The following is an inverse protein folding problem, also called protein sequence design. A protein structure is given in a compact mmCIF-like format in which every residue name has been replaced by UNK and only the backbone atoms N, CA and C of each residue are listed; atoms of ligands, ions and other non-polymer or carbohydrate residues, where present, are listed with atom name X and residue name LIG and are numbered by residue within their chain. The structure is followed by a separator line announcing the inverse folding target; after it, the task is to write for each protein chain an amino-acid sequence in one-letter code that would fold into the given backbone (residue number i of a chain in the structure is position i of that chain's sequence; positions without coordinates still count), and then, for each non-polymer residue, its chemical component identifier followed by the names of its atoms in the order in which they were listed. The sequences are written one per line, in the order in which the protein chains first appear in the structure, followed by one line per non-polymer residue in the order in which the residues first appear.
data_IF_524373535152
#
_entry.id   IF_524373535152
#
_cell.length_a   1.000
_cell.length_b   1.000
_cell.length_c   1.000
_cell.angle_alpha   90.00
_cell.angle_beta   90.00
_cell.angle_gamma   90.00
#
_symmetry.space_group_name_H-M   'P 1'
#
loop_
_entity.id
_entity.type
_entity.pdbx_description
1 polymer ?
#
# COMPACT_ATOMS: atom_id res chain seq x y z
N UNK A 1 -61.46 60.42 27.48
CA UNK A 1 -61.25 59.04 26.72
C UNK A 1 -60.66 59.11 25.16
N UNK A 2 -59.41 59.29 25.35
CA UNK A 2 -58.49 59.31 23.84
C UNK A 2 -58.57 57.98 23.05
N UNK A 3 -58.84 57.58 22.25
CA UNK A 3 -58.89 56.43 21.12
C UNK A 3 -57.38 55.98 20.95
N UNK A 4 -56.60 55.39 21.34
CA UNK A 4 -55.42 54.93 20.94
C UNK A 4 -55.78 54.15 19.82
N UNK A 5 -55.34 54.94 18.36
CA UNK A 5 -55.24 54.37 16.99
C UNK A 5 -54.40 53.03 16.82
N UNK A 6 -55.55 52.28 15.81
CA UNK A 6 -55.00 51.02 15.34
C UNK A 6 -53.94 50.59 15.23
N UNK A 7 -52.62 51.52 15.25
CA UNK A 7 -51.47 51.93 14.03
C UNK A 7 -50.53 51.72 15.02
N UNK A 8 -50.32 51.83 16.39
CA UNK A 8 -49.01 51.65 16.91
C UNK A 8 -48.89 49.82 17.21
N UNK A 9 -49.25 49.11 16.45
CA UNK A 9 -49.17 47.73 16.60
C UNK A 9 -48.85 46.82 15.02
N UNK A 10 -48.04 47.87 14.08
CA UNK A 10 -47.13 47.54 13.38
C UNK A 10 -45.37 47.52 13.49
N UNK A 11 -44.60 46.88 14.66
CA UNK A 11 -43.75 46.68 14.84
C UNK A 11 -43.34 46.29 13.53
N UNK A 12 -42.62 47.09 12.50
CA UNK A 12 -41.71 46.23 11.52
C UNK A 12 -41.09 45.28 11.73
N UNK A 13 -41.40 44.02 10.98
CA UNK A 13 -40.51 42.81 11.07
C UNK A 13 -38.71 42.88 10.99
N UNK A 14 -37.81 42.42 11.93
CA UNK A 14 -37.00 42.70 12.14
C UNK A 14 -36.19 42.41 11.08
N UNK A 15 -35.21 43.16 10.30
CA UNK A 15 -34.70 42.90 9.25
C UNK A 15 -33.61 41.28 9.42
N UNK A 16 -33.70 40.80 7.98
CA UNK A 16 -33.02 39.78 8.03
C UNK A 16 -31.91 39.32 8.19
N UNK A 17 -31.05 39.37 9.47
CA UNK A 17 -30.09 38.89 9.54
C UNK A 17 -29.01 38.18 8.49
N UNK A 18 -28.11 39.29 7.73
CA UNK A 18 -27.38 38.75 6.97
C UNK A 18 -26.95 37.48 7.36
N UNK A 19 -26.62 36.36 6.63
CA UNK A 19 -26.41 34.69 6.95
C UNK A 19 -24.87 35.23 6.86
N UNK A 20 -24.08 34.66 7.54
CA UNK A 20 -22.78 34.57 8.34
C UNK A 20 -21.63 34.25 7.06
N UNK A 21 -21.17 35.23 6.88
CA UNK A 21 -20.34 35.43 5.62
C UNK A 21 -19.31 33.68 6.24
N UNK A 22 -19.22 32.73 5.07
CA UNK A 22 -18.60 32.06 5.84
C UNK A 22 -17.05 32.29 5.56
N UNK A 23 -16.24 32.28 6.89
CA UNK A 23 -15.22 32.66 6.62
C UNK A 23 -14.18 31.72 5.60
N UNK A 24 -13.33 32.29 4.62
CA UNK A 24 -12.89 31.66 3.87
C UNK A 24 -11.60 31.02 4.15
N UNK A 25 -11.89 29.22 4.41
CA UNK A 25 -11.40 28.81 4.69
C UNK A 25 -9.79 28.71 4.80
N UNK A 26 -8.68 28.67 5.39
CA UNK A 26 -7.29 29.00 4.89
C UNK A 26 -6.68 27.71 4.94
N UNK A 27 -6.61 27.44 3.88
CA UNK A 27 -5.83 26.37 3.35
C UNK A 27 -4.58 25.81 3.71
N UNK A 28 -3.90 24.61 4.23
CA UNK A 28 -2.70 24.16 4.61
C UNK A 28 -1.51 24.18 3.06
N UNK A 29 -0.92 24.48 3.47
CA UNK A 29 0.42 24.36 1.94
C UNK A 29 0.06 22.91 1.17
N UNK A 30 -0.29 21.68 1.96
CA UNK A 30 -0.72 20.49 1.79
C UNK A 30 -1.63 20.27 1.14
N UNK A 31 -2.81 21.32 1.58
CA UNK A 31 -4.25 21.31 0.95
C UNK A 31 -4.42 21.84 -0.22
N UNK A 32 -2.87 22.79 -0.54
CA UNK A 32 -3.16 23.46 -1.80
C UNK A 32 -2.63 22.59 -2.72
N UNK A 33 -1.29 21.77 -2.61
CA UNK A 33 -0.79 21.21 -3.40
C UNK A 33 -1.71 20.28 -3.63
N UNK A 34 -2.71 19.52 -2.96
CA UNK A 34 -3.27 18.13 -3.17
C UNK A 34 -4.61 18.69 -3.93
N UNK A 35 -4.83 20.13 -3.75
CA UNK A 35 -6.29 20.75 -4.74
C UNK A 35 -5.53 20.99 -6.13
N UNK A 36 -4.21 21.23 -6.13
CA UNK A 36 -3.37 22.08 -7.26
C UNK A 36 -3.37 20.86 -8.46
N UNK A 37 -2.75 19.73 -7.79
CA UNK A 37 -2.06 18.42 -8.18
C UNK A 37 -4.12 17.94 -8.98
N UNK A 38 -4.67 17.64 -7.65
CA UNK A 38 -6.26 17.59 -8.46
C UNK A 38 -6.77 18.21 -10.23
N UNK A 39 -6.85 19.22 -9.95
CA UNK A 39 -7.00 20.24 -10.58
C UNK A 39 -5.94 20.18 -12.27
N UNK A 40 -4.78 19.88 -11.80
CA UNK A 40 -3.81 18.95 -12.97
C UNK A 40 -4.03 17.81 -13.89
N UNK A 41 -4.85 16.94 -12.99
CA UNK A 41 -4.92 15.34 -13.26
C UNK A 41 -5.99 16.27 -14.50
N UNK A 42 -7.32 16.71 -13.29
CA UNK A 42 -8.40 16.82 -14.64
C UNK A 42 -8.25 17.19 -16.09
N UNK A 43 -7.15 18.15 -15.87
CA UNK A 43 -7.02 19.36 -17.23
C UNK A 43 -5.78 17.79 -17.83
N UNK A 44 -5.08 17.57 -17.53
CA UNK A 44 -4.74 16.34 -18.14
C UNK A 44 -5.60 15.28 -18.61
N UNK A 45 -6.99 15.12 -18.60
CA UNK A 45 -8.21 14.17 -18.87
C UNK A 45 -8.65 14.54 -20.09
N UNK A 46 -8.73 15.70 -19.84
CA UNK A 46 -8.82 16.46 -21.40
C UNK A 46 -8.00 16.00 -22.91
N UNK A 47 -6.94 15.56 -22.38
CA UNK A 47 -6.38 15.09 -23.85
C UNK A 47 -5.66 13.54 -24.01
N UNK A 48 -6.68 12.69 -23.04
CA UNK A 48 -6.46 11.58 -23.14
C UNK A 48 -7.30 10.79 -24.16
N UNK A 49 -6.86 9.72 -24.68
CA UNK A 49 -7.52 9.34 -25.65
C UNK A 49 -8.37 8.15 -24.76
N UNK A 50 -10.13 8.01 -25.59
CA UNK A 50 -10.77 7.50 -24.97
C UNK A 50 -11.04 5.66 -24.66
N UNK A 51 -10.29 5.16 -25.58
CA UNK A 51 -9.67 3.64 -26.18
C UNK A 51 -8.83 3.42 -25.21
N UNK A 52 -8.66 2.51 -24.94
CA UNK A 52 -7.66 1.16 -24.26
C UNK A 52 -6.50 1.49 -24.18
N UNK A 53 -6.06 1.24 -26.08
CA UNK A 53 -5.15 0.89 -26.29
C UNK A 53 -4.11 2.23 -26.37
N UNK A 54 -4.98 3.46 -26.68
CA UNK A 54 -4.78 4.61 -26.64
C UNK A 54 -4.31 5.01 -24.98
N UNK A 55 -5.22 4.88 -24.05
CA UNK A 55 -4.51 5.27 -22.97
C UNK A 55 -3.46 4.07 -22.18
N UNK A 56 -3.09 3.17 -22.57
CA UNK A 56 -2.41 2.70 -22.39
C UNK A 56 -0.72 2.91 -23.16
N UNK A 57 -0.59 2.95 -23.98
CA UNK A 57 0.33 3.61 -24.62
C UNK A 57 0.37 5.24 -23.76
N UNK A 58 -0.20 5.91 -24.01
CA UNK A 58 0.25 6.76 -23.00
C UNK A 58 1.03 6.98 -21.43
N UNK A 59 0.39 6.02 -21.11
CA UNK A 59 0.69 6.01 -19.72
C UNK A 59 1.75 4.94 -20.18
N UNK A 60 2.28 4.14 -20.92
CA UNK A 60 3.76 3.54 -20.86
C UNK A 60 5.09 4.79 -21.27
N UNK A 61 4.29 5.94 -21.86
CA UNK A 61 4.99 7.44 -22.21
C UNK A 61 4.83 7.89 -20.79
N UNK A 62 3.83 7.98 -19.74
CA UNK A 62 4.47 9.24 -18.30
C UNK A 62 5.33 8.15 -17.69
N UNK A 63 4.85 6.62 -17.69
CA UNK A 63 5.38 5.63 -16.95
C UNK A 63 7.35 5.89 -16.96
N UNK A 64 7.62 5.72 -18.53
CA UNK A 64 9.24 6.44 -18.58
C UNK A 64 9.17 7.62 -18.34
N UNK A 65 8.83 8.69 -18.25
CA UNK A 65 8.94 9.74 -17.48
C UNK A 65 9.45 10.03 -16.23
N UNK A 66 8.23 9.21 -15.65
CA UNK A 66 7.94 8.95 -13.71
C UNK A 66 9.94 8.35 -13.66
N UNK A 67 10.20 6.73 -14.61
CA UNK A 67 11.63 6.37 -13.54
C UNK A 67 12.76 7.28 -14.41
N UNK A 68 12.83 8.59 -15.51
CA UNK A 68 13.72 8.91 -15.84
C UNK A 68 14.13 10.40 -14.81
N UNK A 69 12.73 10.61 -13.91
CA UNK A 69 12.92 11.97 -13.44
C UNK A 69 13.22 10.87 -11.73
N UNK A 70 12.50 9.97 -11.33
CA UNK A 70 13.13 9.49 -10.63
C UNK A 70 15.09 9.23 -10.64
N UNK A 71 15.29 8.95 -11.59
CA UNK A 71 16.84 8.71 -11.84
C UNK A 71 17.47 9.74 -11.90
N UNK A 72 17.06 11.14 -11.91
CA UNK A 72 17.69 12.42 -12.14
C UNK A 72 17.11 13.06 -11.06
N UNK A 73 16.68 12.85 -10.45
CA UNK A 73 16.31 13.31 -8.78
C UNK A 73 15.23 14.58 -8.99
N UNK A 74 14.43 14.56 -10.29
CA UNK A 74 13.64 15.56 -10.51
C UNK A 74 12.27 15.23 -9.85
N UNK A 75 12.07 15.99 -8.77
CA UNK A 75 10.61 16.55 -8.17
C UNK A 75 9.84 17.04 -8.85
N UNK A 76 9.51 17.47 -9.28
CA UNK A 76 8.68 18.37 -10.37
C UNK A 76 8.46 17.07 -11.45
N UNK A 77 9.24 16.26 -11.65
CA UNK A 77 8.99 15.49 -12.98
C UNK A 77 8.39 14.58 -12.38
N UNK A 78 8.96 14.39 -10.94
CA UNK A 78 8.05 12.93 -10.23
C UNK A 78 6.60 13.03 -9.72
N UNK A 79 6.66 14.08 -9.46
CA UNK A 79 4.88 14.94 -9.24
C UNK A 79 4.20 15.16 -10.29
N UNK A 80 4.57 15.35 -11.37
CA UNK A 80 4.01 16.03 -12.91
C UNK A 80 3.55 14.11 -13.22
N UNK A 81 4.60 13.16 -13.71
CA UNK A 81 4.30 12.07 -14.03
C UNK A 81 3.27 11.44 -13.13
N UNK A 82 3.34 11.24 -12.10
CA UNK A 82 2.99 10.14 -10.91
C UNK A 82 1.57 10.96 -11.07
N UNK A 83 1.05 12.07 -11.08
CA UNK A 83 -0.44 12.85 -11.18
C UNK A 83 -0.67 12.28 -12.23
N UNK A 84 -0.33 12.30 -13.90
CA UNK A 84 -0.72 11.95 -15.16
C UNK A 84 -0.61 10.59 -15.02
N UNK A 85 -0.38 9.81 -14.58
CA UNK A 85 -0.49 8.21 -14.25
C UNK A 85 -1.96 8.02 -13.61
N UNK A 86 -2.03 8.69 -12.40
CA UNK A 86 -3.16 9.03 -12.42
C UNK A 86 -4.55 9.17 -12.52
N UNK A 87 -4.11 10.12 -13.66
CA UNK A 87 -4.89 11.12 -13.89
C UNK A 87 -5.48 9.95 -15.50
N UNK A 88 -4.60 9.09 -15.87
CA UNK A 88 -4.94 7.76 -16.40
C UNK A 88 -6.13 7.14 -15.92
N UNK A 89 -5.65 6.65 -14.95
CA UNK A 89 -6.46 5.49 -14.05
C UNK A 89 -8.35 6.59 -13.62
N UNK A 90 -7.84 7.53 -13.66
CA UNK A 90 -9.34 8.39 -12.99
C UNK A 90 -9.76 8.46 -14.30
N UNK A 91 -9.37 8.82 -15.55
CA UNK A 91 -10.11 8.72 -16.65
C UNK A 91 -10.64 7.74 -17.28
N UNK A 92 -9.94 6.41 -16.78
CA UNK A 92 -10.18 4.71 -17.45
C UNK A 92 -11.64 4.46 -16.71
N UNK A 93 -11.54 5.15 -15.02
CA UNK A 93 -12.81 5.27 -14.60
C UNK A 93 -13.81 5.95 -14.72
N UNK A 94 -14.17 6.50 -15.67
CA UNK A 94 -14.84 7.92 -15.83
C UNK A 94 -14.96 9.01 -14.60
N UNK A 95 -13.79 8.76 -13.79
CA UNK A 95 -14.10 9.60 -12.64
C UNK A 95 -14.68 11.27 -12.68
N UNK A 96 -15.73 11.85 -12.21
CA UNK A 96 -16.12 13.27 -12.47
C UNK A 96 -15.32 14.36 -10.88
N UNK A 97 -15.60 15.19 -11.42
CA UNK A 97 -14.68 16.16 -10.49
C UNK A 97 -15.93 16.22 -9.00
N UNK A 98 -17.19 16.03 -9.67
CA UNK A 98 -17.85 16.15 -8.46
C UNK A 98 -18.03 14.97 -7.72
N UNK A 99 -17.59 13.93 -8.27
CA UNK A 99 -17.23 12.51 -7.41
C UNK A 99 -15.84 12.76 -6.63
N UNK A 100 -14.56 13.22 -7.20
CA UNK A 100 -13.96 13.63 -6.62
C UNK A 100 -13.44 14.51 -5.92
N UNK A 101 -14.56 15.73 -5.64
CA UNK A 101 -14.82 16.68 -4.55
C UNK A 101 -15.81 16.18 -3.00
N UNK A 102 -16.95 15.30 -3.56
CA UNK A 102 -17.10 14.60 -2.21
C UNK A 102 -16.41 14.08 -1.19
N UNK A 103 -15.06 13.63 -1.32
CA UNK A 103 -14.52 12.72 -0.38
C UNK A 103 -14.73 11.67 -0.10
N UNK A 104 -14.11 10.54 -0.48
CA UNK A 104 -14.45 8.51 -0.27
C UNK A 104 -14.12 8.26 -1.29
N UNK A 105 -14.27 6.86 -1.48
CA UNK A 105 -14.18 5.96 -2.76
C UNK A 105 -15.63 6.26 -3.97
N UNK A 106 -15.33 6.50 -5.19
CA UNK A 106 -16.21 6.50 -5.88
C UNK A 106 -17.26 5.56 -5.90
N UNK A 107 -18.19 5.54 -5.95
CA UNK A 107 -19.04 3.97 -6.57
C UNK A 107 -18.63 3.55 -7.71
N UNK A 108 -18.65 2.27 -8.28
CA UNK A 108 -18.49 1.69 -9.20
C UNK A 108 -19.24 2.23 -10.88
N UNK A 109 -19.00 1.88 -11.56
CA UNK A 109 -19.29 2.67 -12.90
C UNK A 109 -19.45 1.83 -13.78
N UNK A 110 -20.13 0.16 -13.58
CA UNK A 110 -19.98 -0.82 -14.36
C UNK A 110 -19.17 -1.34 -15.24
N UNK A 111 -17.91 -0.87 -15.40
CA UNK A 111 -16.96 -1.25 -16.17
C UNK A 111 -15.82 -1.56 -15.10
N UNK A 112 -15.65 -1.07 -13.90
CA UNK A 112 -14.67 -1.45 -12.74
C UNK A 112 -15.73 -1.10 -11.29
N UNK A 113 -15.65 -2.25 -10.07
CA UNK A 113 -16.33 -1.56 -9.18
C UNK A 113 -15.50 -0.73 -8.17
N UNK A 114 -14.49 -0.47 -8.07
CA UNK A 114 -14.00 0.67 -7.50
C UNK A 114 -12.68 1.22 -8.22
N UNK A 115 -12.45 2.88 -8.39
CA UNK A 115 -11.28 3.17 -8.37
C UNK A 115 -10.28 2.10 -8.66
N UNK A 116 -9.87 1.63 -7.28
CA UNK A 116 -8.92 0.91 -6.82
C UNK A 116 -8.69 0.01 -8.37
N UNK A 117 -9.71 -0.72 -8.75
CA UNK A 117 -9.50 -1.81 -9.84
C UNK A 117 -9.18 -0.93 -11.32
N UNK A 118 -9.82 0.05 -11.67
CA UNK A 118 -9.05 0.44 -12.31
C UNK A 118 -7.22 0.82 -12.44
N UNK A 119 -6.96 1.43 -11.22
CA UNK A 119 -5.72 1.75 -11.00
C UNK A 119 -5.04 0.07 -11.26
N UNK A 120 -5.47 -0.83 -10.73
CA UNK A 120 -4.97 -2.00 -10.87
C UNK A 120 -4.83 -2.22 -12.25
N UNK A 121 -5.97 -2.39 -13.09
CA UNK A 121 -6.13 -2.73 -14.70
C UNK A 121 -4.95 -1.79 -15.22
N UNK A 122 -4.90 -0.99 -14.95
CA UNK A 122 -4.07 0.05 -15.67
C UNK A 122 -2.60 -0.55 -15.31
N UNK A 123 -2.34 -0.73 -14.02
CA UNK A 123 -0.82 -1.47 -13.28
C UNK A 123 -0.47 -3.00 -13.82
N UNK A 124 -1.59 -3.33 -14.43
CA UNK A 124 -1.23 -5.20 -14.64
C UNK A 124 -0.82 -4.91 -16.11
N UNK A 125 -1.54 -4.14 -16.95
CA UNK A 125 -1.57 -4.19 -18.26
C UNK A 125 0.64 -3.32 -18.51
N UNK A 126 0.84 -2.66 -17.06
CA UNK A 126 2.01 -2.27 -17.31
C UNK A 126 3.06 -3.13 -16.55
N UNK A 127 3.01 -4.48 -15.94
CA UNK A 127 3.43 -5.08 -15.55
C UNK A 127 4.95 -5.25 -16.04
N UNK A 128 5.49 -5.08 -15.09
CA UNK A 128 7.69 -5.84 -15.75
C UNK A 128 7.34 -7.33 -16.18
N UNK A 129 7.64 -8.19 -16.53
CA UNK A 129 7.44 -9.74 -16.66
C UNK A 129 8.47 -10.03 -15.31
N UNK A 130 8.18 -11.44 -15.20
CA UNK A 130 8.95 -11.78 -13.50
C UNK A 130 10.01 -12.39 -14.29
N UNK A 131 10.89 -11.72 -13.06
CA UNK A 131 12.36 -12.02 -13.49
C UNK A 131 13.04 -10.76 -13.74
N UNK A 132 12.33 -9.82 -14.68
CA UNK A 132 12.91 -8.53 -15.11
C UNK A 132 12.23 -7.37 -14.04
N UNK A 133 13.99 -6.74 -13.94
CA UNK A 133 13.75 -5.43 -13.03
C UNK A 133 12.80 -4.61 -13.61
N UNK A 134 11.77 -3.95 -13.11
CA UNK A 134 10.80 -2.73 -13.31
C UNK A 134 11.65 -1.34 -13.28
N UNK A 135 10.87 -0.53 -14.19
CA UNK A 135 11.10 0.51 -13.74
C UNK A 135 10.69 1.07 -12.89
N UNK A 136 11.17 2.59 -12.42
CA UNK A 136 10.19 2.97 -10.64
C UNK A 136 8.82 3.50 -11.04
N UNK A 137 8.28 3.04 -10.16
CA UNK A 137 6.70 2.94 -10.42
C UNK A 137 5.87 1.91 -10.96
N UNK A 138 6.62 0.93 -11.65
CA UNK A 138 5.87 -0.06 -12.87
C UNK A 138 5.78 -1.11 -11.21
N UNK A 139 4.98 -2.17 -11.46
CA UNK A 139 4.55 -3.27 -10.58
C UNK A 139 5.77 -4.46 -11.31
N UNK A 140 6.30 -5.24 -10.18
CA UNK A 140 6.99 -6.30 -11.12
C UNK A 140 7.44 -7.25 -9.88
N UNK A 141 7.56 -8.97 -9.98
CA UNK A 141 8.27 -9.59 -9.44
C UNK A 141 9.71 -10.36 -10.02
N UNK A 142 10.93 -9.86 -9.28
CA UNK A 142 12.19 -10.52 -9.28
C UNK A 142 12.77 -10.50 -8.04
N UNK A 143 13.78 -11.20 -8.25
CA UNK A 143 14.78 -11.64 -7.25
C UNK A 143 15.71 -10.17 -6.72
N UNK A 144 16.02 -9.86 -5.70
CA UNK A 144 16.73 -9.02 -4.96
C UNK A 144 17.36 -9.40 -4.05
N UNK A 145 18.39 -8.86 -3.61
CA UNK A 145 18.96 -9.12 -2.13
C UNK A 145 19.00 -7.97 -0.79
N UNK A 146 18.49 -8.89 -0.16
CA UNK A 146 18.51 -7.57 1.29
C UNK A 146 19.23 -8.90 2.34
N UNK A 147 19.91 -7.61 3.08
CA UNK A 147 21.10 -8.06 4.18
C UNK A 147 21.61 -9.41 4.08
N UNK A 148 22.13 -9.77 2.66
CA UNK A 148 22.70 -10.45 1.88
C UNK A 148 21.87 -12.06 1.86
N UNK A 149 20.45 -12.03 2.42
CA UNK A 149 19.48 -12.92 1.83
C UNK A 149 19.18 -12.66 0.75
N UNK A 150 18.62 -14.13 -0.24
CA UNK A 150 17.90 -13.83 -1.35
C UNK A 150 16.53 -13.98 -1.28
N UNK A 151 15.62 -12.98 -1.72
CA UNK A 151 14.42 -13.09 -1.84
C UNK A 151 13.73 -12.76 -3.53
N UNK A 152 12.45 -13.58 -3.50
CA UNK A 152 11.52 -13.20 -4.28
C UNK A 152 11.03 -12.20 -4.05
N UNK A 153 11.06 -11.10 -4.64
CA UNK A 153 10.37 -9.66 -4.25
C UNK A 153 9.44 -9.36 -5.35
N UNK A 154 8.70 -8.77 -4.55
CA UNK A 154 7.40 -8.45 -5.44
C UNK A 154 6.80 -6.80 -5.11
N UNK A 155 7.36 -5.72 -6.06
CA UNK A 155 7.23 -4.25 -5.88
C UNK A 155 5.71 -3.60 -6.63
N UNK A 156 4.89 -3.27 -5.77
CA UNK A 156 3.94 -2.95 -5.73
C UNK A 156 3.43 -1.87 -6.85
N UNK A 157 4.54 -0.86 -6.70
CA UNK A 157 4.30 0.21 -8.02
C UNK A 157 3.61 1.36 -7.23
N UNK A 158 3.90 2.23 -8.33
CA UNK A 158 3.35 3.67 -7.73
C UNK A 158 1.66 3.57 -7.05
N UNK A 159 0.83 2.53 -7.49
CA UNK A 159 -0.50 2.79 -7.01
C UNK A 159 -0.69 1.54 -5.74
N UNK A 160 0.14 0.84 -5.49
CA UNK A 160 0.14 -0.33 -4.70
C UNK A 160 0.31 0.55 -3.10
N UNK A 161 0.22 1.71 -3.16
CA UNK A 161 0.85 2.51 -1.44
C UNK A 161 2.73 2.09 -1.62
N UNK A 162 2.87 1.91 -2.57
CA UNK A 162 4.42 1.55 -2.90
C UNK A 162 5.26 1.21 -1.51
N UNK A 163 4.47 -0.21 -1.60
CA UNK A 163 4.99 -1.32 -0.82
C UNK A 163 5.65 -2.16 -1.52
N UNK A 164 6.45 -3.34 -1.09
CA UNK A 164 7.62 -4.33 -1.04
C UNK A 164 7.05 -5.54 -0.64
N UNK A 165 7.12 -6.65 -0.57
CA UNK A 165 7.12 -8.20 -0.06
C UNK A 165 8.39 -8.92 -0.76
N UNK A 166 8.84 -9.32 0.21
CA UNK A 166 9.64 -10.09 0.20
C UNK A 166 9.54 -11.41 0.69
N UNK A 167 9.58 -12.52 0.41
CA UNK A 167 9.77 -14.13 0.32
C UNK A 167 11.10 -14.68 0.16
N UNK A 168 11.75 -15.07 1.18
CA UNK A 168 12.75 -15.98 1.52
C UNK A 168 12.96 -16.95 0.09
N UNK A 169 14.07 -17.07 -0.58
CA UNK A 169 14.55 -18.07 -1.80
C UNK A 169 15.47 -18.86 -0.80
N UNK A 170 15.93 -19.02 0.34
CA UNK A 170 16.81 -20.25 0.42
C UNK A 170 16.73 -20.13 2.26
N UNK A 171 15.70 -20.90 1.98
CA UNK A 171 14.94 -21.08 3.39
C UNK A 171 16.02 -21.87 4.22
N UNK A 172 17.06 -22.32 3.95
CA UNK A 172 18.07 -23.09 4.85
C UNK A 172 18.63 -21.71 5.45
N UNK A 173 18.49 -20.83 5.10
CA UNK A 173 20.12 -19.83 5.61
C UNK A 173 18.42 -19.04 6.60
N UNK A 174 19.96 -18.72 7.47
CA UNK A 174 18.80 -17.40 8.22
C UNK A 174 18.47 -15.89 7.47
N UNK A 175 17.35 -15.93 7.80
CA UNK A 175 16.51 -15.42 7.56
C UNK A 175 15.75 -13.66 8.55
N UNK A 176 15.35 -12.66 7.80
CA UNK A 176 15.42 -11.66 8.80
C UNK A 176 13.59 -11.53 9.43
N UNK A 177 13.14 -13.01 9.42
CA UNK A 177 11.51 -13.24 9.93
C UNK A 177 11.47 -14.85 9.35
N UNK A 178 10.97 -15.38 10.73
CA UNK A 178 10.97 -16.65 10.57
C UNK A 178 9.51 -17.13 10.11
N UNK A 179 8.72 -15.86 9.46
CA UNK A 179 7.88 -16.53 8.40
C UNK A 179 7.66 -17.00 6.90
N UNK A 180 9.57 -16.50 6.36
CA UNK A 180 10.09 -16.68 5.63
C UNK A 180 9.44 -15.30 4.29
N UNK A 181 8.95 -14.03 5.57
CA UNK A 181 8.13 -13.31 4.04
C UNK A 181 8.22 -12.00 5.60
N UNK A 182 8.21 -10.76 4.81
CA UNK A 182 8.26 -9.53 5.18
C UNK A 182 8.07 -8.48 4.00
N UNK A 183 7.05 -7.84 4.67
CA UNK A 183 6.77 -6.39 3.89
C UNK A 183 7.74 -5.16 4.31
N UNK A 184 7.62 -4.64 3.35
CA UNK A 184 8.53 -3.41 3.37
C UNK A 184 7.51 -2.06 2.96
N UNK A 185 8.18 -0.83 3.16
CA UNK A 185 7.77 0.50 2.76
C UNK A 185 8.40 0.97 2.23
N UNK A 186 8.93 0.85 0.66
CA UNK A 186 9.34 1.16 -0.29
C UNK A 186 9.64 2.85 -1.19
N UNK A 187 8.36 3.41 -0.58
CA UNK A 187 8.62 4.98 -0.86
C UNK A 187 8.22 5.31 0.39
N UNK A 188 8.42 6.38 1.16
CA UNK A 188 8.00 7.02 2.49
C UNK A 188 7.22 8.23 2.46
N UNK A 189 7.49 8.62 0.87
CA UNK A 189 6.63 10.21 0.59
C UNK A 189 5.83 9.50 -0.79
N UNK A 190 4.16 9.84 -0.96
CA UNK A 190 3.36 9.39 -1.61
C UNK A 190 4.15 10.17 -3.35
N UNK A 191 4.53 9.32 -3.92
CA UNK A 191 5.81 8.93 -4.80
C UNK A 191 6.86 9.98 -5.50
N UNK A 192 7.32 10.22 -4.28
CA UNK A 192 8.90 10.83 -4.32
C UNK A 192 9.80 9.69 -4.03
N UNK A 193 10.90 9.60 -4.98
CA UNK A 193 11.86 8.96 -4.42
C UNK A 193 12.96 9.70 -5.10
N UNK A 194 13.92 9.18 -3.71
CA UNK A 194 15.32 9.73 -4.17
C UNK A 194 16.37 8.46 -4.45
N UNK A 195 16.17 7.90 -5.59
CA UNK A 195 16.97 6.82 -5.86
C UNK A 195 18.21 7.18 -5.66
N UNK A 196 18.89 8.35 -5.89
CA UNK A 196 20.02 9.09 -6.16
C UNK A 196 21.21 8.12 -7.34
N UNK A 197 20.86 7.97 -8.69
CA UNK A 197 21.46 7.17 -9.20
C UNK A 197 21.31 5.59 -9.59
N UNK A 198 20.45 5.13 -8.35
CA UNK A 198 20.36 3.61 -8.54
C UNK A 198 19.24 3.40 -8.96
N UNK A 199 18.73 2.28 -10.36
CA UNK A 199 18.20 1.55 -10.31
C UNK A 199 17.38 1.30 -9.34
N UNK A 200 16.04 0.74 -9.82
CA UNK A 200 14.90 0.46 -8.81
C UNK A 200 15.57 -0.99 -8.23
N UNK A 201 15.98 -1.51 -8.15
CA UNK A 201 16.75 -2.85 -7.86
C UNK A 201 17.81 -2.45 -6.70
N UNK A 202 18.53 -1.52 -6.93
CA UNK A 202 19.68 -0.89 -5.92
C UNK A 202 18.92 -0.16 -4.95
N UNK A 203 18.07 0.47 -5.15
CA UNK A 203 17.22 1.37 -4.84
C UNK A 203 16.32 0.65 -3.69
N UNK A 204 15.90 -0.27 -4.01
CA UNK A 204 14.67 -1.21 -2.86
C UNK A 204 15.57 -2.03 -2.21
N UNK A 205 16.74 -2.80 -2.90
CA UNK A 205 17.78 -3.09 -1.56
C UNK A 205 18.13 -2.05 -0.46
N UNK A 206 18.62 -1.19 -0.77
CA UNK A 206 18.83 0.06 -0.16
C UNK A 206 17.92 0.59 0.92
N UNK A 207 16.19 0.32 0.65
CA UNK A 207 15.71 1.14 1.45
C UNK A 207 15.11 -0.19 1.89
N UNK A 208 14.94 -1.35 2.04
CA UNK A 208 14.89 -2.67 2.38
C UNK A 208 15.85 -2.07 3.86
N UNK A 209 17.17 -2.65 3.39
CA UNK A 209 17.97 -2.72 4.56
C UNK A 209 17.80 -1.52 5.25
N UNK A 210 17.78 -0.41 4.98
CA UNK A 210 17.97 0.88 5.86
C UNK A 210 16.78 0.78 7.18
N UNK A 211 15.49 -0.31 6.29
CA UNK A 211 14.26 -0.30 7.50
C UNK A 211 14.76 -1.66 8.77
N UNK A 212 16.09 -2.17 8.32
CA UNK A 212 16.82 -2.87 8.88
C UNK A 212 17.63 -2.69 10.11
N UNK A 213 17.92 -1.06 10.27
CA UNK A 213 18.82 -1.04 10.67
C UNK A 213 18.46 0.41 11.26
N UNK A 214 18.89 0.45 12.79
CA UNK A 214 18.98 2.21 12.92
C UNK A 214 20.73 2.27 13.34
N UNK A 215 20.90 3.97 12.94
CA UNK A 215 22.03 4.32 12.87
C UNK A 215 23.40 3.42 12.90
N UNK A 216 23.14 2.63 11.73
CA UNK A 216 24.09 1.31 11.37
C UNK A 216 23.58 0.32 11.80
N UNK A 217 23.07 0.01 12.84
CA UNK A 217 23.30 -0.84 13.97
C UNK A 217 21.83 -2.03 13.47
N UNK A 218 22.07 -2.99 13.25
CA UNK A 218 21.43 -4.50 12.54
C UNK A 218 20.34 -4.25 13.65
N UNK A 219 18.96 -4.05 13.77
CA UNK A 219 17.82 -4.18 14.37
C UNK A 219 17.04 -5.45 14.20
N UNK A 220 17.68 -6.40 13.69
CA UNK A 220 16.72 -7.81 13.59
C UNK A 220 17.75 -9.01 13.84
N UNK A 221 17.38 -9.82 14.95
CA UNK A 221 18.05 -11.47 14.85
C UNK A 221 17.96 -11.99 13.59
N UNK A 222 18.78 -12.93 12.99
CA UNK A 222 18.37 -13.57 11.71
C UNK A 222 18.03 -15.06 12.15
N UNK A 223 16.95 -15.58 11.99
CA UNK A 223 16.40 -17.17 11.91
C UNK A 223 15.83 -17.65 11.03
N UNK A 224 16.17 -19.22 11.10
CA UNK A 224 15.85 -19.90 9.87
C UNK A 224 14.04 -19.72 9.63
N UNK A 225 13.83 -19.34 8.47
CA UNK A 225 12.28 -19.39 7.90
C UNK A 225 11.74 -20.50 8.12
N UNK A 226 10.82 -20.88 8.96
CA UNK A 226 9.52 -22.14 9.47
C UNK A 226 8.49 -22.03 8.59
N UNK A 227 8.28 -23.36 7.92
CA UNK A 227 6.75 -23.70 7.33
C UNK A 227 5.77 -23.15 8.10
N UNK A 228 4.54 -23.08 8.01
CA UNK A 228 3.78 -22.29 8.82
C UNK A 228 3.34 -23.23 9.99
N UNK A 229 3.04 -24.96 9.19
CA UNK A 229 2.45 -25.94 10.25
C UNK A 229 3.81 -26.12 11.53
N UNK A 230 5.14 -26.24 11.59
CA UNK A 230 6.29 -26.13 12.18
C UNK A 230 5.65 -24.92 13.82
N UNK A 231 5.97 -23.46 13.13
CA UNK A 231 5.62 -22.44 13.95
C UNK A 231 4.07 -22.63 14.38
N UNK A 232 3.00 -23.11 13.66
CA UNK A 232 1.89 -23.09 14.40
C UNK A 232 1.72 -24.14 15.51
N UNK A 233 2.61 -25.35 15.40
CA UNK A 233 3.29 -26.31 16.43
C UNK A 233 4.05 -25.57 17.63
N UNK A 234 4.80 -25.10 17.21
CA UNK A 234 5.30 -24.36 18.29
C UNK A 234 4.38 -23.23 19.07
N UNK A 235 3.98 -22.47 18.81
CA UNK A 235 2.60 -21.79 19.35
C UNK A 235 1.90 -22.18 20.22
N UNK A 236 1.11 -23.58 19.66
CA UNK A 236 0.18 -24.42 20.30
C UNK A 236 1.11 -24.60 21.32
N UNK A 237 2.11 -25.31 21.43
CA UNK A 237 2.93 -25.73 22.53
C UNK A 237 3.29 -24.53 23.22
N UNK A 238 3.07 -23.17 23.31
CA UNK A 238 4.02 -22.21 24.02
C UNK A 238 2.50 -21.88 24.85
N UNK A 239 1.38 -21.81 24.24
CA UNK A 239 0.20 -21.53 24.67
C UNK A 239 -0.17 -22.88 25.54
N UNK A 240 -0.38 -24.01 25.01
CA UNK A 240 -0.39 -24.58 26.35
C UNK A 240 0.54 -25.20 27.54
N UNK A 241 1.77 -24.65 27.63
CA UNK A 241 2.65 -24.54 28.25
C UNK A 241 2.27 -23.17 29.42
N UNK A 242 1.91 -21.93 28.76
CA UNK A 242 1.56 -20.56 29.26
C UNK A 242 0.00 -21.01 30.43
N UNK A 243 -0.78 -21.77 29.42
CA UNK A 243 -2.77 -21.42 29.99
C UNK A 243 -2.78 -22.86 29.82
N UNK A 244 -2.94 -23.11 31.40
CA UNK A 244 -3.73 -24.88 31.71
C UNK A 244 -4.53 -24.77 30.78
N UNK A 245 -4.94 -25.76 30.04
CA UNK A 245 -6.15 -26.27 29.26
C UNK A 245 -6.88 -25.51 29.41
N UNK A 246 -7.25 -24.51 28.90
CA UNK A 246 -8.55 -23.90 29.37
C UNK A 246 -9.51 -24.44 29.84
N UNK A 247 -10.56 -24.64 30.95
CA UNK A 247 -12.33 -25.06 31.27
C UNK A 247 -12.73 -24.58 29.97
N UNK A 248 -12.95 -25.22 29.16
CA UNK A 248 -13.78 -24.56 27.77
C UNK A 248 -13.90 -25.42 26.49
N UNK A 249 -12.28 -26.12 26.75
CA UNK A 249 -12.91 -26.92 25.57
C UNK A 249 -13.19 -28.15 25.26
N UNK A 250 -14.16 -28.22 24.19
CA UNK A 250 -14.76 -29.45 24.26
C UNK A 250 -13.82 -30.71 23.89
N UNK A 251 -14.49 -32.26 24.44
CA UNK A 251 -13.46 -33.48 23.97
C UNK A 251 -13.25 -33.26 22.75
N UNK A 252 -13.69 -33.13 21.54
CA UNK A 252 -14.02 -33.07 20.21
C UNK A 252 -12.83 -32.39 19.92
N UNK A 253 -12.78 -31.13 20.48
CA UNK A 253 -11.62 -29.86 19.81
C UNK A 253 -10.53 -29.95 20.19
N UNK A 254 -9.89 -30.99 21.91
CA UNK A 254 -9.33 -31.37 22.24
C UNK A 254 -8.33 -32.60 21.46
N UNK A 255 -9.24 -33.45 20.77
CA UNK A 255 -9.02 -34.04 19.85
C UNK A 255 -8.30 -33.90 18.81
N UNK A 256 -8.93 -33.18 18.18
CA UNK A 256 -8.71 -32.20 17.09
C UNK A 256 -7.47 -31.24 17.11
N UNK A 257 -7.01 -30.93 18.09
CA UNK A 257 -6.08 -30.21 18.43
C UNK A 257 -4.86 -31.03 18.11
N UNK A 258 -4.24 -32.33 19.15
CA UNK A 258 -3.85 -32.70 19.38
C UNK A 258 -3.53 -34.06 18.47
N UNK A 259 -4.69 -34.42 17.22
CA UNK A 259 -4.17 -34.71 15.89
C UNK A 259 -3.41 -33.69 15.11
N UNK A 260 -3.85 -32.27 14.93
CA UNK A 260 -3.10 -31.72 14.09
C UNK A 260 -1.48 -31.26 15.04
N UNK A 261 -0.99 -31.66 16.45
CA UNK A 261 0.08 -31.45 16.77
C UNK A 261 0.93 -32.65 15.93
N UNK A 262 0.25 -33.83 16.68
CA UNK A 262 1.07 -35.41 16.09
C UNK A 262 0.94 -35.14 14.41
N UNK A 263 0.09 -34.76 13.19
CA UNK A 263 0.85 -34.46 12.12
C UNK A 263 1.63 -33.33 11.78
N UNK A 264 1.82 -32.12 12.60
CA UNK A 264 2.43 -31.48 12.43
C UNK A 264 4.11 -32.54 12.89
N UNK A 265 4.48 -32.93 13.63
CA UNK A 265 5.59 -33.45 14.49
C UNK A 265 5.88 -34.30 13.21
N UNK A 266 4.81 -35.59 12.86
CA UNK A 266 5.36 -36.57 11.27
C UNK A 266 5.92 -35.78 10.45
N UNK A 267 5.28 -34.49 9.80
CA UNK A 267 5.21 -33.74 8.89
C UNK A 267 6.85 -33.41 9.10
N UNK A 268 7.29 -32.90 10.34
CA UNK A 268 8.82 -32.03 10.68
C UNK A 268 9.69 -33.52 10.42
N UNK A 269 9.24 -34.30 11.04
CA UNK A 269 10.01 -35.81 10.93
C UNK A 269 10.57 -36.37 9.51
N UNK A 270 9.59 -36.11 8.43
CA UNK A 270 9.53 -36.46 6.89
C UNK A 270 10.26 -35.38 6.18
N UNK A 271 10.52 -33.98 6.73
CA UNK A 271 10.94 -32.88 6.11
C UNK A 271 12.26 -32.88 6.59
N UNK A 272 13.11 -33.65 7.94
CA UNK A 272 13.80 -33.32 8.16
C UNK A 272 14.08 -32.29 9.37
N UNK A 273 13.04 -31.48 9.60
CA UNK A 273 12.99 -30.65 10.85
C UNK A 273 12.93 -30.87 12.04
N UNK A 274 13.46 -30.68 13.24
CA UNK A 274 13.73 -30.80 14.08
C UNK A 274 13.32 -30.07 15.34
N UNK A 275 11.59 -30.14 15.82
CA UNK A 275 10.96 -29.60 16.52
C UNK A 275 11.82 -28.77 17.88
N UNK A 276 13.29 -29.37 18.36
CA UNK A 276 13.69 -28.68 19.32
C UNK A 276 14.54 -27.54 18.79
N UNK A 277 15.20 -27.72 17.48
CA UNK A 277 15.54 -26.37 16.77
C UNK A 277 14.02 -25.37 16.62
N UNK A 278 12.71 -25.73 16.35
CA UNK A 278 11.78 -24.71 16.01
C UNK A 278 11.51 -24.11 17.38
N UNK A 279 11.39 -25.31 18.57
CA UNK A 279 10.96 -24.84 19.63
C UNK A 279 12.21 -23.64 20.17
N UNK A 280 13.64 -23.81 20.07
CA UNK A 280 14.21 -22.47 20.47
C UNK A 280 14.44 -21.53 19.62
N UNK A 281 14.15 -21.56 18.47
CA UNK A 281 13.68 -19.87 17.61
C UNK A 281 12.85 -19.22 18.62
N UNK A 282 13.83 -18.23 18.87
CA UNK A 282 12.24 -17.38 19.97
C UNK A 282 12.87 -15.69 19.03
#
# INVERSE_FOLDING_TARGET
MQQLSFFDMMAAPPAPVAAPVAAKVKLSPWQIEQRDSRLARFAYRDSLPSDDAGMLNQAWIELRAYDTAVRSADYDGMVTSGNRLKAIGEHAFGMTMEEAEKGGPPDGNGRFFCLNDASRWLMDALAANDGEIPMFGQKGRFEIEVAGCRVDFSYSGLFGLCGGDARVIDHEKPFFSETGYRSFQVCPDDFVIAAAKLDCRGWLERVCLGQLTEGGKKKIHRTRAWPSYARQWRDSRNYAEKYARIDGWTEERRAEHDAKQAAALERMATEGIDPEEVWRSK
#
